data_IF_793962281125
#
_entry.id   IF_793962281125
#
_cell.length_a   1.000
_cell.length_b   1.000
_cell.length_c   1.000
_cell.angle_alpha   90.00
_cell.angle_beta   90.00
_cell.angle_gamma   90.00
#
_symmetry.space_group_name_H-M   'P 1'
#
loop_
_entity.id
_entity.type
_entity.pdbx_description
1 polymer ?
#
# COMPACT_ATOMS: atom_id res chain seq x y z
N UNK A 1 -25.42 18.38 10.90
CA UNK A 1 -25.34 18.11 11.99
C UNK A 1 -24.94 16.49 12.07
N UNK A 2 -23.91 16.04 12.47
CA UNK A 2 -23.51 15.04 12.88
C UNK A 2 -24.26 14.50 14.27
N UNK A 3 -25.49 13.46 14.32
CA UNK A 3 -25.65 13.55 15.48
C UNK A 3 -25.02 12.36 16.21
N UNK A 4 -25.26 12.77 17.55
CA UNK A 4 -23.96 12.28 18.97
C UNK A 4 -24.67 10.83 18.42
N UNK A 5 -26.03 10.03 18.24
CA UNK A 5 -25.88 8.64 17.95
C UNK A 5 -24.75 7.97 16.99
N UNK A 6 -24.54 9.07 16.04
CA UNK A 6 -23.39 8.35 14.93
C UNK A 6 -22.07 8.18 15.58
N UNK A 7 -21.73 9.19 16.61
CA UNK A 7 -20.60 9.31 17.32
C UNK A 7 -20.31 7.93 18.48
N UNK A 8 -21.94 8.04 19.29
CA UNK A 8 -22.07 6.46 19.82
C UNK A 8 -22.16 5.33 19.35
N UNK A 9 -22.82 5.33 17.89
CA UNK A 9 -23.14 4.20 17.25
C UNK A 9 -21.28 3.21 17.13
N UNK A 10 -20.51 4.49 16.38
CA UNK A 10 -18.97 4.26 15.97
C UNK A 10 -18.03 3.63 17.58
N UNK A 11 -18.41 4.39 18.29
CA UNK A 11 -17.80 4.06 19.88
C UNK A 11 -18.08 2.67 20.21
N UNK A 12 -19.33 2.25 20.16
CA UNK A 12 -19.62 1.10 20.30
C UNK A 12 -19.13 -0.29 19.58
N UNK A 13 -19.31 0.08 18.06
CA UNK A 13 -18.62 -0.73 17.10
C UNK A 13 -17.07 -1.06 17.54
N UNK A 14 -16.45 0.10 17.54
CA UNK A 14 -15.18 0.46 18.02
C UNK A 14 -14.43 -0.87 19.67
N UNK A 15 -15.01 -0.34 20.37
CA UNK A 15 -14.88 -0.96 21.55
C UNK A 15 -15.00 -2.79 21.47
N UNK A 16 -16.46 -3.24 20.85
CA UNK A 16 -16.39 -4.52 20.14
C UNK A 16 -15.72 -5.00 19.29
N UNK A 17 -14.61 -4.10 18.53
CA UNK A 17 -13.41 -4.80 17.60
C UNK A 17 -12.35 -4.80 18.50
N UNK A 18 -12.26 -4.01 19.59
CA UNK A 18 -10.83 -4.09 20.43
C UNK A 18 -11.06 -5.06 21.49
N UNK A 19 -12.25 -5.57 21.93
CA UNK A 19 -12.70 -6.68 22.99
C UNK A 19 -12.22 -7.92 21.82
N UNK A 20 -11.99 -7.79 20.46
CA UNK A 20 -12.51 -9.15 19.22
C UNK A 20 -13.59 -9.99 19.32
N UNK A 21 -15.00 -9.43 20.25
CA UNK A 21 -16.38 -10.12 20.34
C UNK A 21 -16.88 -9.84 18.62
N UNK A 22 -15.94 -10.81 17.98
CA UNK A 22 -16.86 -11.22 16.33
C UNK A 22 -18.59 -11.49 16.65
N UNK A 23 -18.97 -12.01 17.47
CA UNK A 23 -20.78 -12.15 17.32
C UNK A 23 -20.78 -10.94 17.67
N UNK A 24 -20.74 -9.83 18.06
CA UNK A 24 -21.25 -9.03 18.66
C UNK A 24 -21.33 -7.87 17.39
N UNK A 25 -20.19 -7.87 17.00
CA UNK A 25 -19.75 -6.84 15.57
C UNK A 25 -20.36 -7.73 14.42
N UNK A 26 -21.20 -8.67 14.26
CA UNK A 26 -21.90 -9.39 13.12
C UNK A 26 -23.21 -8.70 13.34
N UNK A 27 -23.60 -8.93 14.60
CA UNK A 27 -24.80 -8.55 15.19
C UNK A 27 -25.07 -6.69 14.89
N UNK A 28 -24.26 -5.91 15.58
CA UNK A 28 -24.36 -4.67 15.26
C UNK A 28 -23.78 -3.81 14.14
N UNK A 29 -22.99 -4.62 13.56
CA UNK A 29 -22.62 -3.99 12.24
C UNK A 29 -22.47 -4.51 10.68
N UNK A 30 -22.97 -5.72 10.82
CA UNK A 30 -23.33 -6.64 9.28
C UNK A 30 -24.33 -7.00 9.17
N UNK A 31 -25.48 -6.65 10.46
CA UNK A 31 -26.71 -7.65 10.05
C UNK A 31 -27.55 -6.26 9.28
N UNK A 32 -27.25 -5.06 8.97
CA UNK A 32 -27.48 -4.45 8.29
C UNK A 32 -26.80 -3.39 7.15
N UNK A 33 -26.50 -4.06 6.17
CA UNK A 33 -25.70 -3.18 5.03
C UNK A 33 -25.66 -1.89 4.88
N UNK A 34 -27.07 -1.57 4.85
CA UNK A 34 -27.18 0.05 4.38
C UNK A 34 -26.80 0.88 5.67
N UNK A 35 -26.95 0.43 7.00
CA UNK A 35 -26.45 1.06 8.37
C UNK A 35 -25.19 1.09 8.57
N UNK A 36 -24.28 -0.02 8.16
CA UNK A 36 -23.21 -0.29 7.52
C UNK A 36 -22.43 0.96 7.34
N UNK A 37 -22.76 0.97 5.83
CA UNK A 37 -22.68 1.87 4.85
C UNK A 37 -22.30 3.19 5.53
N UNK A 38 -23.52 4.10 6.30
CA UNK A 38 -23.66 5.06 6.45
C UNK A 38 -22.41 4.98 7.59
N UNK A 39 -22.52 4.19 8.28
CA UNK A 39 -20.93 4.32 9.36
C UNK A 39 -19.91 4.22 9.12
N UNK A 40 -19.58 3.95 7.75
CA UNK A 40 -18.39 3.62 7.28
C UNK A 40 -17.95 4.57 6.70
N UNK A 41 -18.95 5.22 5.97
CA UNK A 41 -18.34 6.96 5.42
C UNK A 41 -18.79 8.08 6.31
N UNK A 42 -19.30 7.71 7.25
CA UNK A 42 -18.70 8.73 8.48
C UNK A 42 -18.02 8.72 8.94
N UNK A 43 -17.55 7.42 9.32
CA UNK A 43 -15.77 7.00 10.01
C UNK A 43 -14.57 7.68 9.41
N UNK A 44 -14.78 7.22 7.89
CA UNK A 44 -13.84 7.65 6.34
C UNK A 44 -13.76 9.81 6.85
N UNK A 45 -15.14 9.88 6.61
CA UNK A 45 -15.43 11.92 6.37
C UNK A 45 -14.82 12.31 7.88
N UNK A 46 -14.91 11.76 8.97
CA UNK A 46 -14.36 11.90 10.32
C UNK A 46 -12.86 12.40 10.62
N UNK A 47 -12.87 13.67 10.53
CA UNK A 47 -10.85 14.10 10.90
C UNK A 47 -10.50 13.38 12.39
N UNK A 48 -11.31 13.14 13.09
CA UNK A 48 -10.36 12.54 14.07
C UNK A 48 -10.39 11.34 13.98
N UNK A 49 -10.77 10.23 12.96
CA UNK A 49 -9.48 9.18 12.43
C UNK A 49 -8.49 9.29 11.33
N UNK A 50 -8.22 10.27 11.18
CA UNK A 50 -6.97 10.81 10.69
C UNK A 50 -7.33 9.89 9.18
N UNK A 51 -8.39 9.65 8.39
CA UNK A 51 -8.72 8.62 7.12
C UNK A 51 -8.38 7.07 7.54
N UNK A 52 -8.49 6.91 8.44
CA UNK A 52 -8.72 5.28 8.73
C UNK A 52 -10.51 5.19 8.21
N UNK A 53 -10.20 3.68 7.65
CA UNK A 53 -11.69 3.38 7.23
C UNK A 53 -11.72 2.36 8.54
N UNK A 54 -13.06 1.48 8.89
CA UNK A 54 -13.73 0.68 9.77
C UNK A 54 -12.62 -0.93 9.45
N UNK A 55 -11.86 -0.77 8.10
CA UNK A 55 -11.76 -2.20 7.48
C UNK A 55 -9.85 -2.11 8.31
N UNK A 56 -9.65 -0.60 8.42
CA UNK A 56 -7.95 -0.29 9.11
C UNK A 56 -8.15 -0.77 10.08
N UNK A 57 -9.35 -0.57 11.58
CA UNK A 57 -9.61 -1.13 12.41
C UNK A 57 -9.79 -2.14 13.15
N UNK A 58 -10.76 -3.00 12.17
CA UNK A 58 -10.75 -4.27 12.21
C UNK A 58 -9.58 -5.24 12.09
N UNK A 59 -9.03 -4.83 11.31
CA UNK A 59 -7.68 -5.94 10.49
C UNK A 59 -6.88 -5.85 11.35
N UNK A 60 -6.48 -5.00 11.91
CA UNK A 60 -5.50 -4.63 12.93
C UNK A 60 -6.12 -5.82 14.42
N UNK A 61 -7.26 -6.49 14.28
CA UNK A 61 -7.06 -7.30 15.47
C UNK A 61 -7.71 -8.53 15.07
N UNK A 62 -7.04 -8.83 13.94
CA UNK A 62 -6.93 -10.12 13.38
C UNK A 62 -8.13 -10.91 13.41
N UNK A 63 -9.31 -9.85 12.25
CA UNK A 63 -10.99 -10.76 12.07
C UNK A 63 -10.63 -12.25 11.27
N UNK A 64 -11.60 -12.73 11.74
CA UNK A 64 -12.21 -13.97 11.22
C UNK A 64 -12.15 -13.60 9.44
N UNK A 65 -12.59 -14.86 8.90
CA UNK A 65 -12.35 -14.84 7.21
C UNK A 65 -13.65 -13.55 6.81
N UNK A 66 -14.41 -14.23 7.28
CA UNK A 66 -16.12 -14.03 7.30
C UNK A 66 -16.42 -12.59 7.57
N UNK A 67 -15.77 -12.29 8.21
CA UNK A 67 -16.10 -10.48 8.61
C UNK A 67 -15.22 -10.11 7.92
N UNK A 68 -14.41 -9.73 7.43
CA UNK A 68 -13.59 -9.48 6.35
C UNK A 68 -14.26 -9.51 5.01
N UNK A 69 -14.59 -10.55 4.58
CA UNK A 69 -15.60 -11.09 3.69
C UNK A 69 -16.61 -10.06 3.60
N UNK A 70 -17.43 -10.34 4.49
CA UNK A 70 -18.76 -9.29 4.36
C UNK A 70 -18.90 -8.02 4.28
N UNK A 71 -17.72 -7.21 5.22
CA UNK A 71 -16.92 -6.07 5.22
C UNK A 71 -16.64 -5.70 3.59
N UNK A 72 -15.76 -6.48 2.73
CA UNK A 72 -15.45 -5.83 1.59
C UNK A 72 -16.75 -6.09 0.75
N UNK A 73 -17.54 -6.60 1.10
CA UNK A 73 -18.55 -6.95 0.26
C UNK A 73 -19.86 -5.88 -0.02
N UNK A 74 -19.95 -5.00 1.48
CA UNK A 74 -21.07 -4.47 1.85
C UNK A 74 -20.08 -2.84 1.13
N UNK A 75 -18.99 -2.55 1.43
CA UNK A 75 -17.71 -1.61 1.14
C UNK A 75 -16.77 -1.65 0.62
N UNK A 76 -16.57 -2.04 -0.66
CA UNK A 76 -15.61 -2.72 -1.47
C UNK A 76 -14.42 -1.55 -1.41
N UNK A 77 -14.90 -0.08 -1.49
CA UNK A 77 -13.89 0.64 -1.27
C UNK A 77 -13.28 0.81 -0.52
N UNK A 78 -13.51 0.22 0.62
CA UNK A 78 -12.99 0.16 1.60
C UNK A 78 -11.10 -0.56 1.62
N UNK A 79 -11.00 -1.26 0.89
CA UNK A 79 -9.71 -2.21 0.87
C UNK A 79 -9.03 -0.88 -0.11
N UNK A 80 -9.15 -0.19 -0.82
CA UNK A 80 -8.42 0.75 -1.95
C UNK A 80 -8.14 1.98 -0.58
N UNK A 81 -8.59 2.45 0.09
CA UNK A 81 -8.90 4.18 0.79
C UNK A 81 -7.68 3.46 1.55
N UNK A 82 -7.26 4.87 1.87
CA UNK A 82 -5.73 5.33 2.34
C UNK A 82 -5.78 6.27 3.58
N UNK A 83 -5.44 5.75 4.61
CA UNK A 83 -5.06 6.63 5.68
C UNK A 83 -4.28 7.79 5.74
N UNK A 84 -4.40 8.58 6.62
CA UNK A 84 -2.61 10.12 6.71
C UNK A 84 -1.82 9.53 6.43
N UNK A 85 -1.26 9.07 6.74
CA UNK A 85 -0.03 8.12 6.51
C UNK A 85 0.30 7.45 4.66
N UNK A 86 -0.89 7.05 4.64
CA UNK A 86 -0.72 6.58 2.67
C UNK A 86 -1.08 5.05 2.88
N UNK A 87 -1.31 4.97 4.61
CA UNK A 87 -1.83 3.23 4.63
C UNK A 87 -2.57 2.61 3.72
N UNK A 88 -3.16 1.88 3.65
CA UNK A 88 -4.23 0.63 3.37
C UNK A 88 -4.52 -0.31 4.23
N UNK A 89 -5.77 -0.57 4.54
CA UNK A 89 -5.78 -1.81 5.56
C UNK A 89 -4.96 -2.55 4.90
N UNK A 90 -4.31 -3.23 3.82
CA UNK A 90 -3.76 -4.37 3.32
C UNK A 90 -2.28 -3.97 4.55
N UNK A 91 -1.56 -2.62 4.44
CA UNK A 91 -0.41 -2.63 5.32
C UNK A 91 -1.04 -2.64 6.35
N UNK A 92 -1.58 -2.36 7.03
CA UNK A 92 -2.19 -2.43 8.67
C UNK A 92 -2.65 -3.92 8.70
N UNK A 93 -2.88 -5.32 7.97
CA UNK A 93 -3.21 -6.28 7.71
C UNK A 93 -1.59 -7.24 7.92
N UNK A 94 -0.70 -6.74 6.89
CA UNK A 94 0.49 -7.31 6.96
C UNK A 94 1.47 -6.70 8.25
N UNK A 95 1.27 -5.93 8.98
CA UNK A 95 1.74 -5.60 10.07
C UNK A 95 1.31 -5.61 11.35
N UNK A 96 0.11 -6.22 11.09
CA UNK A 96 -0.75 -6.98 12.41
C UNK A 96 -0.79 -8.33 12.47
N UNK A 97 0.23 -8.81 11.78
CA UNK A 97 0.46 -10.42 11.39
C UNK A 97 -0.97 -10.50 10.93
N UNK A 98 -2.05 -10.40 10.32
CA UNK A 98 -3.22 -11.02 10.42
C UNK A 98 -2.99 -11.87 9.70
N UNK A 99 -4.20 -13.27 9.53
CA UNK A 99 -4.34 -14.10 9.18
C UNK A 99 -3.68 -14.47 7.66
N UNK A 100 -3.19 -15.48 6.60
CA UNK A 100 -2.48 -15.03 5.42
C UNK A 100 -4.16 -15.18 4.37
N UNK A 101 -5.19 -15.83 5.02
CA UNK A 101 -6.07 -16.13 4.35
C UNK A 101 -7.12 -14.40 4.20
N UNK A 102 -6.68 -13.80 5.04
CA UNK A 102 -7.50 -12.07 5.44
C UNK A 102 -6.76 -11.60 4.75
N UNK A 103 -5.57 -11.43 4.78
CA UNK A 103 -4.19 -10.48 3.75
C UNK A 103 -4.99 -10.86 2.13
N UNK A 104 -4.88 -12.41 1.79
CA UNK A 104 -4.91 -13.08 0.51
C UNK A 104 -6.43 -12.21 0.16
N UNK A 105 -7.30 -12.24 1.28
CA UNK A 105 -8.68 -11.79 0.26
C UNK A 105 -8.65 -10.51 0.30
N UNK A 106 -8.26 -9.08 0.87
CA UNK A 106 -7.96 -7.78 0.87
C UNK A 106 -7.33 -7.51 -0.90
N UNK A 107 -5.75 -8.40 -0.72
CA UNK A 107 -4.83 -8.45 -1.54
C UNK A 107 -5.60 -8.64 -3.36
N UNK A 108 -6.35 -9.43 -2.81
CA UNK A 108 -7.63 -9.88 -4.55
C UNK A 108 -8.77 -9.11 -4.63
N UNK A 109 -8.84 -8.26 -3.39
CA UNK A 109 -10.20 -7.53 -3.42
C UNK A 109 -9.72 -6.60 -4.08
N UNK A 110 -8.25 -5.73 -3.95
CA UNK A 110 -7.67 -4.39 -4.55
C UNK A 110 -6.18 -4.91 -4.85
N UNK A 111 -5.70 -5.65 -5.79
CA UNK A 111 -4.39 -5.89 -6.17
C UNK A 111 -3.93 -5.04 -6.13
N UNK A 112 -3.91 -3.42 -6.57
CA UNK A 112 -3.30 -1.88 -6.71
C UNK A 112 -2.91 -1.76 -5.29
N UNK A 113 -3.25 -1.86 -4.01
CA UNK A 113 -2.63 -1.92 -2.91
C UNK A 113 -1.87 -2.78 -2.28
N UNK A 114 -1.47 -3.86 -3.11
CA UNK A 114 -0.22 -4.72 -2.98
C UNK A 114 0.95 -3.62 -3.56
N UNK A 115 1.69 -2.74 -3.97
CA UNK A 115 1.92 -1.91 -4.66
C UNK A 115 2.08 -0.97 -3.74
N UNK A 116 0.62 -0.37 -3.16
CA UNK A 116 0.72 0.91 -2.72
C UNK A 116 1.60 1.13 -1.47
N UNK A 117 2.10 2.60 -1.74
CA UNK A 117 3.26 3.17 -0.81
C UNK A 117 2.03 4.07 0.27
N UNK A 118 2.98 3.63 1.42
CA UNK A 118 2.72 4.89 2.36
C UNK A 118 3.74 5.90 2.28
N UNK A 119 3.87 6.68 3.83
CA UNK A 119 4.22 8.18 3.72
C UNK A 119 5.90 8.15 3.78
N UNK A 120 6.69 6.92 4.28
CA UNK A 120 7.86 6.49 4.12
C UNK A 120 8.02 5.70 2.95
N UNK A 121 7.30 5.18 1.94
CA UNK A 121 7.64 4.33 0.52
C UNK A 121 7.61 3.01 0.70
N UNK A 122 7.12 2.96 1.79
CA UNK A 122 6.82 1.11 2.68
C UNK A 122 5.17 0.97 1.80
N UNK A 123 5.64 -0.75 1.15
CA UNK A 123 4.43 -1.42 0.64
C UNK A 123 4.06 -1.96 1.73
N UNK A 124 2.77 -2.40 1.73
CA UNK A 124 2.52 -3.77 2.46
C UNK A 124 3.36 -5.29 2.72
N UNK A 125 4.25 -5.27 1.76
CA UNK A 125 5.22 -6.19 1.90
C UNK A 125 6.08 -6.02 2.59
N UNK A 126 6.51 -4.54 2.59
CA UNK A 126 7.69 -4.47 3.55
C UNK A 126 7.39 -4.49 5.02
N UNK A 127 6.29 -4.25 5.34
CA UNK A 127 5.13 -3.89 6.23
C UNK A 127 5.37 -5.86 6.96
N UNK A 128 5.12 -6.76 5.84
CA UNK A 128 5.20 -8.07 6.79
C UNK A 128 6.56 -8.73 6.81
N UNK A 129 7.28 -7.73 6.04
CA UNK A 129 8.84 -8.32 6.03
C UNK A 129 9.42 -7.61 7.74
N UNK A 130 8.78 -6.29 8.19
CA UNK A 130 9.86 -5.66 9.02
C UNK A 130 8.67 -5.94 10.44
N UNK A 131 9.87 -6.74 11.58
CA UNK A 131 9.25 -7.12 12.63
C UNK A 131 9.03 -5.61 13.86
N UNK A 132 9.89 -4.97 13.65
CA UNK A 132 10.10 -3.49 14.45
C UNK A 132 9.10 -2.64 13.97
N UNK A 133 8.40 -2.36 12.75
CA UNK A 133 7.67 -1.76 12.09
C UNK A 133 6.63 -1.42 13.58
N UNK A 134 5.69 -0.20 13.67
CA UNK A 134 5.28 0.42 14.66
C UNK A 134 3.76 0.72 13.95
N UNK A 135 2.50 -0.23 14.22
CA UNK A 135 1.64 0.94 13.74
C UNK A 135 1.10 2.13 13.76
N UNK A 136 1.07 2.56 15.00
CA UNK A 136 0.57 3.47 16.39
C UNK A 136 1.87 3.67 16.99
N UNK A 137 2.03 4.98 17.71
CA UNK A 137 2.73 5.28 18.13
C UNK A 137 2.41 4.66 19.86
N UNK A 138 3.36 3.84 20.51
CA UNK A 138 3.29 3.13 21.87
C UNK A 138 2.93 1.44 21.68
N UNK A 139 2.04 1.29 20.17
CA UNK A 139 1.52 0.18 20.05
C UNK A 139 3.14 -1.12 20.03
N UNK A 140 3.27 -1.64 21.38
CA UNK A 140 4.00 -2.38 21.68
C UNK A 140 3.63 -3.81 21.64
N UNK A 141 3.97 -4.73 20.47
CA UNK A 141 3.25 -6.16 20.41
C UNK A 141 3.32 -6.96 21.65
N UNK A 142 2.48 -7.40 22.05
CA UNK A 142 2.20 -7.93 23.15
C UNK A 142 2.86 -9.89 23.10
N UNK A 143 3.05 -9.73 22.16
CA UNK A 143 3.91 -11.18 21.47
C UNK A 143 5.27 -10.56 20.79
N UNK A 144 6.21 -11.18 20.32
CA UNK A 144 7.20 -10.71 19.28
C UNK A 144 7.08 -11.18 18.05
N UNK A 145 6.91 -10.17 17.06
CA UNK A 145 6.48 -10.54 15.84
C UNK A 145 7.29 -11.64 15.01
N UNK A 146 7.04 -12.18 14.17
CA UNK A 146 7.55 -13.18 13.70
C UNK A 146 7.29 -12.98 12.10
N UNK A 147 8.37 -12.65 11.16
CA UNK A 147 8.21 -12.81 9.58
C UNK A 147 7.47 -13.99 9.23
N UNK A 148 5.41 -13.99 8.76
CA UNK A 148 5.21 -14.80 8.17
C UNK A 148 5.37 -14.89 7.08
N UNK A 149 5.83 -16.23 6.83
CA UNK A 149 5.87 -16.75 5.27
C UNK A 149 4.63 -16.89 4.68
N UNK A 150 3.17 -17.45 4.83
CA UNK A 150 2.70 -17.54 4.37
C UNK A 150 1.42 -16.05 3.97
N UNK A 151 2.12 -15.63 4.80
CA UNK A 151 1.25 -13.80 4.23
C UNK A 151 1.95 -13.01 3.33
N UNK A 152 3.54 -13.40 3.33
CA UNK A 152 4.58 -12.67 2.18
C UNK A 152 4.34 -13.44 0.87
N UNK A 153 3.98 -14.80 0.87
CA UNK A 153 3.45 -15.74 -0.25
C UNK A 153 1.93 -15.06 -0.57
N UNK A 154 1.40 -15.13 0.11
CA UNK A 154 -0.44 -14.13 -0.43
C UNK A 154 -0.08 -12.79 -0.90
N UNK A 155 0.85 -11.86 -0.61
CA UNK A 155 1.05 -10.58 -1.32
C UNK A 155 1.87 -11.13 -2.70
N UNK A 156 2.98 -11.52 -2.48
CA UNK A 156 3.59 -11.79 -4.10
C UNK A 156 2.38 -12.56 -4.77
N UNK A 157 1.35 -13.37 -4.22
CA UNK A 157 0.83 -13.82 -5.04
C UNK A 157 -0.27 -12.91 -6.21
N UNK A 158 -0.03 -11.86 -5.55
CA UNK A 158 -0.74 -11.00 -6.35
C UNK A 158 0.06 -10.15 -6.97
N UNK A 159 1.15 -9.66 -6.52
CA UNK A 159 2.10 -8.73 -7.16
C UNK A 159 3.68 -8.91 -7.00
N UNK A 160 4.08 -9.35 -8.12
CA UNK A 160 5.36 -9.82 -7.76
C UNK A 160 5.88 -8.05 -7.52
N UNK A 161 5.71 -7.32 -8.09
CA UNK A 161 6.28 -6.03 -8.21
C UNK A 161 7.17 -5.58 -6.96
N UNK A 162 5.45 -5.66 -6.10
CA UNK A 162 6.18 -4.99 -4.67
C UNK A 162 7.35 -5.42 -4.06
N UNK A 163 7.69 -6.83 -4.65
CA UNK A 163 8.92 -7.17 -3.79
C UNK A 163 10.63 -6.28 -4.90
N UNK A 164 10.65 -5.16 -5.84
CA UNK A 164 11.36 -4.50 -6.75
C UNK A 164 11.08 -3.19 -5.74
N UNK A 165 10.11 -2.73 -5.01
CA UNK A 165 9.92 -1.08 -4.51
C UNK A 165 10.78 -1.03 -3.45
N UNK A 166 11.41 0.17 -3.62
CA UNK A 166 12.58 0.72 -2.63
C UNK A 166 11.70 1.12 -1.64
N UNK A 167 11.83 1.87 -0.68
CA UNK A 167 11.62 3.21 0.44
C UNK A 167 11.97 3.99 0.19
N UNK A 168 11.99 4.88 1.52
CA UNK A 168 12.44 6.23 1.26
C UNK A 168 14.30 5.91 1.79
N UNK A 169 14.74 4.87 2.49
CA UNK A 169 15.92 4.52 3.20
C UNK A 169 16.15 3.84 1.83
N UNK A 170 16.19 3.46 0.44
CA UNK A 170 16.61 2.65 -0.21
C UNK A 170 16.20 1.27 0.01
N UNK A 171 15.77 0.98 0.98
CA UNK A 171 15.03 -0.15 1.25
C UNK A 171 14.43 -1.11 0.79
N UNK A 172 14.38 -2.26 -0.10
CA UNK A 172 13.56 -3.32 0.09
C UNK A 172 13.06 -4.53 0.89
N UNK A 173 11.90 -5.22 0.32
CA UNK A 173 11.01 -5.86 1.30
C UNK A 173 12.41 -6.91 1.38
N UNK A 174 12.84 -7.46 1.37
CA UNK A 174 13.55 -8.70 1.20
C UNK A 174 14.83 -7.82 2.06
N UNK A 175 15.84 -6.83 1.85
CA UNK A 175 16.45 -6.86 2.86
C UNK A 175 15.80 -6.36 4.58
N UNK A 176 14.65 -6.17 4.68
CA UNK A 176 13.83 -6.11 6.05
C UNK A 176 13.76 -7.41 6.56
N UNK A 177 13.32 -8.55 5.38
CA UNK A 177 13.51 -10.00 6.17
C UNK A 177 14.80 -10.67 6.59
N UNK A 178 15.89 -10.22 5.86
CA UNK A 178 17.07 -10.71 6.24
C UNK A 178 17.28 -9.70 7.63
N UNK A 179 16.93 -8.41 7.78
CA UNK A 179 17.03 -7.95 9.54
C UNK A 179 16.18 -8.49 10.48
N UNK A 180 15.21 -8.74 10.19
CA UNK A 180 14.29 -9.52 10.72
C UNK A 180 14.27 -11.02 11.01
N UNK A 181 15.47 -11.85 10.73
CA UNK A 181 15.76 -13.08 11.02
C UNK A 181 15.01 -14.00 10.30
N UNK A 182 14.34 -13.78 9.16
CA UNK A 182 13.37 -14.69 8.36
C UNK A 182 14.04 -15.67 8.23
N UNK A 183 13.03 -17.06 7.95
CA UNK A 183 13.34 -18.58 7.67
C UNK A 183 13.98 -18.00 6.52
N UNK A 184 15.03 -19.02 5.97
CA UNK A 184 15.70 -19.38 4.46
C UNK A 184 14.78 -19.24 3.07
N UNK A 185 13.54 -20.06 3.61
CA UNK A 185 12.78 -20.45 3.08
C UNK A 185 11.93 -18.76 2.54
N UNK A 186 11.99 -18.00 3.47
CA UNK A 186 11.24 -16.97 2.99
C UNK A 186 11.95 -15.97 2.12
N UNK A 187 13.77 -16.04 2.88
CA UNK A 187 14.73 -15.12 2.08
C UNK A 187 14.19 -15.69 0.42
N UNK A 188 14.76 -16.54 0.14
CA UNK A 188 14.67 -17.18 -1.14
C UNK A 188 13.69 -17.51 -1.93
N UNK A 189 12.05 -17.01 -1.22
CA UNK A 189 10.75 -16.61 -1.85
C UNK A 189 11.09 -15.51 -2.81
N UNK A 190 11.53 -14.33 -1.63
CA UNK A 190 12.01 -12.99 -2.12
C UNK A 190 12.10 -12.83 -3.12
N UNK A 191 14.28 -13.26 -2.69
CA UNK A 191 14.91 -13.46 -4.26
C UNK A 191 14.21 -13.46 -5.30
N UNK A 192 13.44 -14.75 -5.35
CA UNK A 192 13.15 -15.58 -7.02
C UNK A 192 11.99 -14.53 -7.00
N UNK A 193 11.55 -13.71 -6.04
CA UNK A 193 10.33 -13.28 -6.73
C UNK A 193 10.96 -11.68 -7.30
N UNK A 194 11.81 -11.05 -6.70
CA UNK A 194 12.61 -10.18 -7.46
C UNK A 194 13.01 -9.89 -8.78
N UNK A 195 13.90 -11.84 -8.71
CA UNK A 195 14.59 -12.01 -10.38
C UNK A 195 13.41 -11.93 -11.09
N UNK A 196 12.22 -12.63 -10.56
CA UNK A 196 11.16 -12.94 -11.77
C UNK A 196 10.19 -11.47 -12.30
N UNK A 197 10.45 -10.72 -11.52
CA UNK A 197 9.89 -8.77 -11.80
C UNK A 197 11.02 -8.40 -12.62
N UNK A 198 12.22 -8.34 -12.38
CA UNK A 198 13.17 -7.60 -13.32
C UNK A 198 13.06 -8.50 -14.13
N UNK A 199 13.16 -9.67 -14.93
CA UNK A 199 12.95 -9.94 -15.92
C UNK A 199 11.63 -9.93 -16.96
N UNK A 200 10.44 -9.84 -16.04
CA UNK A 200 9.33 -9.43 -16.90
C UNK A 200 9.23 -8.12 -17.13
N UNK A 201 9.95 -7.77 -16.77
CA UNK A 201 9.92 -5.55 -17.57
C UNK A 201 11.22 -5.48 -18.37
N UNK A 202 12.03 -6.25 -18.47
CA UNK A 202 13.17 -6.34 -19.46
C UNK A 202 12.89 -6.82 -20.31
N UNK A 203 11.60 -7.83 -20.80
CA UNK A 203 10.78 -8.43 -21.68
C UNK A 203 9.91 -7.52 -22.41
N UNK A 204 9.38 -6.67 -21.79
CA UNK A 204 8.12 -5.54 -21.79
C UNK A 204 8.72 -4.34 -22.74
N UNK A 205 10.36 -3.93 -22.41
CA UNK A 205 10.81 -2.66 -22.83
C UNK A 205 10.83 -3.65 -24.96
N UNK A 206 10.24 -3.97 -25.54
CA UNK A 206 11.26 -4.20 -27.11
C UNK A 206 11.49 -2.61 -27.42
N UNK A 207 12.73 -2.92 -27.85
CA UNK A 207 13.55 -1.75 -28.61
C UNK A 207 12.62 -1.68 -30.07
N UNK A 208 11.73 -0.31 -30.41
CA UNK A 208 11.23 -0.36 -31.46
C UNK A 208 12.09 -0.27 -32.46
N UNK A 209 11.58 -1.58 -33.17
CA UNK A 209 12.23 -1.72 -34.37
C UNK A 209 12.31 -0.37 -35.65
N UNK A 210 13.71 0.24 -35.83
CA UNK A 210 13.73 1.30 -36.29
C UNK A 210 13.62 0.22 -38.07
N UNK A 211 12.39 0.88 -38.44
CA UNK A 211 11.87 0.46 -39.76
C UNK A 211 13.25 0.72 -40.76
N UNK A 212 14.17 0.20 -41.38
CA UNK A 212 14.75 0.80 -42.16
C UNK A 212 14.20 1.65 -43.31
N UNK A 213 14.22 3.73 -42.99
CA UNK A 213 14.24 4.28 -43.53
C UNK A 213 15.12 4.47 -45.35
N UNK A 214 13.78 4.21 -46.38
CA UNK A 214 14.34 4.16 -47.63
C UNK A 214 15.61 5.63 -47.84
N UNK A 215 16.89 5.65 -48.25
CA UNK A 215 17.42 6.18 -49.02
C UNK A 215 16.67 6.91 -50.38
N UNK A 216 16.43 8.15 -49.95
CA UNK A 216 16.43 9.09 -50.86
C UNK A 216 17.58 9.72 -50.92
N UNK A 217 18.40 9.87 -51.73
CA UNK A 217 19.40 10.98 -52.15
C UNK A 217 18.65 11.79 -52.20
N UNK A 218 18.85 13.40 -51.99
CA UNK A 218 18.99 14.84 -51.79
C UNK A 218 20.10 15.32 -51.61
N UNK A 219 20.43 16.35 -52.33
CA UNK A 219 22.15 16.99 -52.27
C UNK A 219 22.08 18.12 -51.05
N UNK A 220 23.36 18.57 -50.36
CA UNK A 220 23.13 19.14 -49.43
C UNK A 220 23.16 20.52 -48.94
N UNK A 221 21.73 21.38 -49.04
CA UNK A 221 21.78 22.75 -48.98
C UNK A 221 22.84 23.52 -48.12
N UNK A 222 23.79 24.61 -48.87
CA UNK A 222 24.27 25.48 -48.03
C UNK A 222 24.22 26.01 -47.16
N UNK A 223 23.57 26.40 -46.04
CA UNK A 223 23.52 27.55 -45.03
C UNK A 223 24.83 27.89 -44.26
N UNK A 224 24.45 29.18 -44.81
CA UNK A 224 25.55 30.43 -44.13
C UNK A 224 25.52 30.72 -43.61
N UNK A 225 25.88 30.77 -42.04
CA UNK A 225 25.75 31.61 -40.86
C UNK A 225 26.32 32.82 -40.78
N UNK A 226 25.52 33.71 -40.74
CA UNK A 226 25.72 34.94 -40.14
C UNK A 226 25.84 34.91 -38.38
N UNK A 227 27.25 35.60 -38.28
CA UNK A 227 27.10 35.96 -37.06
C UNK A 227 26.25 36.99 -36.54
N UNK A 228 25.50 37.31 -35.55
CA UNK A 228 25.14 38.47 -35.02
C UNK A 228 25.41 38.63 -33.36
N UNK A 229 26.18 39.74 -33.25
CA UNK A 229 26.48 40.07 -31.68
C UNK A 229 25.69 40.40 -30.57
N UNK A 230 25.50 39.71 -29.39
CA UNK A 230 24.82 39.77 -28.38
C UNK A 230 25.37 40.90 -27.37
N UNK A 231 25.22 42.16 -27.32
CA UNK A 231 26.14 42.77 -26.57
C UNK A 231 25.43 42.62 -24.89
N UNK A 232 26.41 42.63 -24.08
CA UNK A 232 26.18 42.24 -22.48
C UNK A 232 26.23 43.73 -22.06
N UNK A 233 24.38 43.91 -21.81
CA UNK A 233 24.31 44.86 -20.72
C UNK A 233 23.78 44.80 -19.12
N UNK A 234 24.60 45.09 -18.30
CA UNK A 234 24.26 44.04 -17.02
C UNK A 234 23.25 45.27 -16.17
N UNK A 235 22.90 44.53 -15.26
CA UNK A 235 22.37 45.28 -14.05
C UNK A 235 22.33 44.85 -12.80
N UNK A 236 23.30 45.25 -12.00
CA UNK A 236 23.23 44.60 -10.58
C UNK A 236 21.87 44.97 -9.92
N UNK A 237 21.39 44.48 -8.94
CA UNK A 237 20.25 44.47 -7.88
C UNK A 237 20.73 44.06 -6.40
N UNK A 238 21.02 45.04 -5.49
CA UNK A 238 21.79 45.09 -4.41
C UNK A 238 20.63 43.94 -3.24
N UNK A 239 21.31 43.14 -2.43
CA UNK A 239 20.42 42.54 -1.27
C UNK A 239 20.30 44.34 -0.34
N UNK A 240 18.92 43.60 0.39
CA UNK A 240 18.57 43.91 1.63
C UNK A 240 17.41 43.03 2.12
#
# INVERSE_FOLDING_TARGET
MITAEALQAIGIILEVIERQDWMAFRLVALSNPAHFQAITRFFASHAGFNGMTLLHAVVRCNPPLDVVSKMIEICPEQAAAKDCLGRTALHVAAASAASPKVIRLIAHACPNSCDATDVDGKTPLHFACDITCELFEGDKPVVPRKVCHDAIRALLSESLHASTIEDIDEMNALEYAIMSDAELKTVKMLQKASSTSFESESKSIQPLSLSPMLTSTTPPLRVSFKESEIMLEGSRVPYV
#
